data_IF_013331126455
#
_entry.id   IF_013331126455
#
_cell.length_a   1.000
_cell.length_b   1.000
_cell.length_c   1.000
_cell.angle_alpha   90.00
_cell.angle_beta   90.00
_cell.angle_gamma   90.00
#
_symmetry.space_group_name_H-M   'P 1'
#
loop_
_entity.id
_entity.type
_entity.pdbx_description
1 polymer ?
#
# COMPACT_ATOMS: atom_id res chain seq x y z
N UNK A 1 45.32 2.78 -6.64
CA UNK A 1 45.67 1.68 -6.03
C UNK A 1 45.58 0.13 -6.46
N UNK A 2 44.70 -0.21 -7.46
CA UNK A 2 43.74 -1.05 -8.17
C UNK A 2 44.90 -1.02 -9.05
N UNK A 3 46.19 -0.40 -9.81
CA UNK A 3 46.49 -0.49 -11.06
C UNK A 3 47.90 -1.60 -10.92
N UNK A 4 48.13 -1.95 -9.50
CA UNK A 4 49.35 -2.53 -9.10
C UNK A 4 48.72 -4.27 -9.56
N UNK A 5 47.93 -4.42 -9.88
CA UNK A 5 47.29 -5.71 -9.89
C UNK A 5 47.74 -6.64 -11.49
N UNK A 6 48.46 -7.91 -11.08
CA UNK A 6 48.32 -8.69 -12.39
C UNK A 6 47.21 -8.99 -13.10
N UNK A 7 47.22 -9.26 -13.77
CA UNK A 7 46.39 -9.89 -14.93
C UNK A 7 44.92 -11.04 -14.38
N UNK A 8 45.94 -11.79 -13.40
CA UNK A 8 45.76 -12.97 -12.58
C UNK A 8 44.58 -12.71 -11.42
N UNK A 9 45.59 -11.62 -10.88
CA UNK A 9 44.81 -11.68 -9.40
C UNK A 9 43.64 -10.89 -9.61
N UNK A 10 43.40 -9.80 -11.21
CA UNK A 10 42.21 -9.52 -11.22
C UNK A 10 41.15 -9.80 -11.88
N UNK A 11 41.46 -11.18 -12.40
CA UNK A 11 40.92 -12.22 -12.49
C UNK A 11 40.22 -12.84 -11.26
N UNK A 12 41.49 -12.96 -10.70
CA UNK A 12 40.47 -13.64 -9.19
C UNK A 12 40.07 -13.07 -8.75
N UNK A 13 40.13 -11.89 -8.22
CA UNK A 13 39.14 -10.58 -7.90
C UNK A 13 37.62 -10.77 -8.44
N UNK A 14 37.52 -10.64 -9.70
CA UNK A 14 36.31 -10.98 -10.28
C UNK A 14 35.25 -11.69 -10.41
N UNK A 15 35.99 -13.19 -10.37
CA UNK A 15 35.48 -14.54 -10.08
C UNK A 15 35.02 -14.65 -8.54
N UNK A 16 35.56 -13.89 -7.47
CA UNK A 16 35.63 -13.78 -6.01
C UNK A 16 34.52 -13.20 -5.96
N UNK A 17 33.89 -11.92 -6.84
CA UNK A 17 32.92 -10.65 -6.53
C UNK A 17 31.65 -11.77 -6.39
N UNK A 18 30.34 -11.18 -5.53
CA UNK A 18 29.21 -12.09 -5.82
C UNK A 18 28.38 -11.36 -6.69
N UNK A 19 28.58 -10.66 -7.41
CA UNK A 19 27.95 -10.44 -8.64
C UNK A 19 28.52 -10.85 -10.14
N UNK A 20 27.16 -11.35 -10.66
CA UNK A 20 27.21 -11.55 -11.98
C UNK A 20 28.38 -10.46 -13.21
N UNK A 21 29.01 -10.75 -13.56
CA UNK A 21 29.85 -9.27 -14.40
C UNK A 21 29.85 -9.69 -15.73
N UNK A 22 29.17 -9.34 -16.77
CA UNK A 22 29.32 -9.16 -17.78
C UNK A 22 30.18 -7.98 -19.25
N UNK A 23 31.21 -8.59 -19.56
CA UNK A 23 31.56 -7.69 -20.33
C UNK A 23 31.39 -7.36 -22.02
N UNK A 24 30.93 -6.12 -22.11
CA UNK A 24 30.48 -5.72 -23.60
C UNK A 24 31.33 -5.17 -24.44
N UNK A 25 31.83 -4.94 -25.72
CA UNK A 25 32.31 -4.30 -26.23
C UNK A 25 31.95 -2.81 -26.89
N UNK A 26 32.69 -1.92 -27.50
CA UNK A 26 31.85 -0.81 -27.97
C UNK A 26 30.42 -1.15 -29.32
N UNK A 27 31.09 -2.42 -29.68
CA UNK A 27 29.80 -3.40 -30.66
C UNK A 27 28.53 -3.59 -29.95
N UNK A 28 28.77 -3.66 -28.34
CA UNK A 28 27.78 -4.40 -27.89
C UNK A 28 28.02 -5.96 -27.93
N UNK A 29 29.11 -6.83 -28.25
CA UNK A 29 29.59 -7.84 -28.32
C UNK A 29 29.97 -8.37 -26.60
N UNK A 30 29.70 -9.40 -26.45
CA UNK A 30 30.25 -10.21 -25.38
C UNK A 30 31.76 -10.84 -25.52
N UNK A 31 32.51 -9.85 -24.85
CA UNK A 31 33.83 -10.79 -24.65
C UNK A 31 34.18 -11.81 -23.56
N UNK A 32 33.83 -11.10 -22.34
CA UNK A 32 33.95 -11.84 -21.07
C UNK A 32 32.73 -11.40 -20.17
N UNK A 33 33.35 -12.76 -18.86
CA UNK A 33 32.25 -12.95 -18.38
C UNK A 33 33.17 -13.45 -16.90
N UNK A 34 32.51 -13.16 -15.49
CA UNK A 34 32.80 -14.01 -14.32
C UNK A 34 32.36 -15.20 -14.18
N UNK A 35 32.82 -15.83 -13.74
CA UNK A 35 31.86 -17.07 -12.99
C UNK A 35 30.72 -17.39 -12.59
N UNK A 36 30.33 -16.14 -11.49
CA UNK A 36 29.43 -15.86 -10.74
C UNK A 36 28.10 -15.00 -12.12
N UNK A 37 28.11 -14.62 -13.28
CA UNK A 37 27.38 -15.16 -14.77
C UNK A 37 27.30 -15.81 -14.70
N UNK A 38 27.89 -16.96 -14.99
CA UNK A 38 27.44 -18.33 -16.01
C UNK A 38 26.95 -19.30 -14.73
N UNK A 39 26.87 -18.84 -13.30
CA UNK A 39 26.58 -19.65 -12.32
C UNK A 39 24.86 -18.99 -12.12
N UNK A 40 25.02 -18.14 -12.55
CA UNK A 40 23.44 -16.92 -12.47
C UNK A 40 22.21 -17.64 -13.90
N UNK A 41 22.82 -17.54 -14.84
CA UNK A 41 22.14 -17.37 -15.76
C UNK A 41 22.34 -19.18 -16.86
N UNK A 42 23.35 -19.58 -15.64
CA UNK A 42 23.40 -21.02 -16.90
C UNK A 42 24.80 -21.22 -18.30
N UNK A 43 24.69 -19.57 -18.63
CA UNK A 43 25.73 -19.21 -19.64
C UNK A 43 26.65 -18.97 -19.76
N UNK A 44 27.83 -19.77 -19.96
CA UNK A 44 29.07 -19.84 -19.70
C UNK A 44 29.52 -19.87 -21.75
N UNK A 45 30.28 -18.60 -21.75
CA UNK A 45 30.79 -18.28 -22.91
C UNK A 45 31.80 -18.91 -22.91
N UNK A 46 32.14 -19.99 -23.84
CA UNK A 46 33.43 -20.53 -24.15
C UNK A 46 34.37 -20.39 -24.16
N UNK A 47 35.75 -21.17 -23.55
CA UNK A 47 36.80 -20.67 -23.72
C UNK A 47 37.26 -19.94 -25.05
N UNK A 48 36.89 -19.69 -26.19
CA UNK A 48 37.04 -19.00 -27.89
C UNK A 48 36.27 -18.48 -27.91
N UNK A 49 36.33 -17.27 -28.43
CA UNK A 49 35.35 -15.99 -29.43
C UNK A 49 34.50 -16.19 -30.45
N UNK A 50 34.27 -17.83 -30.64
CA UNK A 50 32.83 -18.36 -31.60
C UNK A 50 31.71 -18.61 -31.11
N UNK A 51 31.78 -18.66 -29.67
CA UNK A 51 30.07 -19.45 -29.63
C UNK A 51 29.58 -18.34 -29.06
N UNK A 52 29.52 -17.12 -29.04
CA UNK A 52 28.69 -15.62 -28.95
C UNK A 52 27.72 -15.52 -29.71
N UNK A 53 28.26 -16.26 -30.64
CA UNK A 53 27.41 -14.80 -31.54
C UNK A 53 26.10 -15.98 -32.24
N UNK A 54 26.60 -17.33 -31.56
CA UNK A 54 25.75 -18.74 -31.51
C UNK A 54 24.19 -18.27 -31.04
N UNK A 55 24.61 -18.09 -29.93
CA UNK A 55 24.01 -17.76 -28.89
C UNK A 55 22.75 -16.46 -29.16
N UNK A 56 23.41 -15.79 -29.29
CA UNK A 56 23.05 -14.15 -29.95
C UNK A 56 21.72 -14.13 -31.03
N UNK A 57 22.30 -15.34 -32.18
CA UNK A 57 21.35 -15.43 -33.34
C UNK A 57 20.30 -16.19 -33.00
N UNK A 58 19.98 -16.80 -31.85
CA UNK A 58 18.85 -17.32 -31.25
C UNK A 58 17.80 -16.43 -30.34
N UNK A 59 18.54 -15.54 -30.05
CA UNK A 59 17.82 -14.36 -29.43
C UNK A 59 17.73 -14.77 -28.00
N UNK A 60 18.27 -15.88 -27.46
CA UNK A 60 17.99 -16.50 -26.29
C UNK A 60 18.66 -15.88 -25.00
N UNK A 61 19.83 -14.69 -25.51
CA UNK A 61 20.49 -13.46 -24.26
C UNK A 61 19.84 -12.26 -24.63
N UNK A 62 19.07 -12.19 -25.17
CA UNK A 62 18.35 -10.77 -25.42
C UNK A 62 17.63 -10.44 -24.14
N UNK A 63 17.14 -11.31 -22.87
CA UNK A 63 16.33 -11.00 -21.78
C UNK A 63 17.76 -10.15 -21.05
N UNK A 64 18.85 -10.71 -21.17
CA UNK A 64 19.48 -10.44 -20.00
C UNK A 64 20.92 -9.23 -21.14
N UNK A 65 20.27 -9.09 -22.11
CA UNK A 65 21.52 -7.71 -22.80
C UNK A 65 20.29 -6.42 -23.27
N UNK A 66 18.82 -6.57 -23.01
CA UNK A 66 18.01 -5.67 -22.77
C UNK A 66 18.25 -4.17 -22.03
N UNK A 67 17.76 -3.21 -22.00
CA UNK A 67 17.97 -1.88 -21.28
C UNK A 67 17.09 -2.25 -20.24
N UNK A 68 16.90 -3.10 -19.54
CA UNK A 68 16.10 -3.38 -18.36
C UNK A 68 16.60 -3.42 -16.84
N UNK A 69 16.19 -2.79 -15.95
CA UNK A 69 16.92 -3.19 -14.45
C UNK A 69 16.10 -4.35 -13.88
N UNK A 70 15.43 -4.97 -14.29
CA UNK A 70 15.04 -5.69 -13.34
C UNK A 70 14.53 -7.19 -15.21
N UNK A 71 15.46 -8.04 -14.75
CA UNK A 71 15.38 -9.62 -15.96
C UNK A 71 14.49 -10.59 -15.12
N UNK A 72 13.38 -10.95 -15.84
CA UNK A 72 13.17 -12.35 -15.55
C UNK A 72 14.01 -13.29 -16.66
N UNK A 73 14.47 -14.26 -16.13
CA UNK A 73 15.22 -15.39 -16.80
C UNK A 73 14.99 -16.76 -16.20
N UNK A 74 14.80 -17.40 -17.04
CA UNK A 74 14.84 -19.12 -17.39
C UNK A 74 15.90 -19.53 -17.48
N UNK A 75 16.57 -20.52 -16.55
CA UNK A 75 17.64 -20.96 -16.79
C UNK A 75 17.43 -22.13 -17.62
N UNK A 76 18.53 -22.72 -18.08
CA UNK A 76 18.56 -24.20 -19.40
C UNK A 76 18.06 -25.35 -18.24
N UNK A 77 18.12 -25.71 -17.21
CA UNK A 77 17.33 -26.59 -16.43
C UNK A 77 15.36 -25.92 -16.30
N UNK A 78 15.39 -24.97 -16.94
CA UNK A 78 14.08 -24.55 -15.75
C UNK A 78 13.78 -23.81 -14.80
N UNK A 79 14.48 -23.51 -14.10
CA UNK A 79 14.60 -22.61 -12.88
C UNK A 79 14.32 -21.18 -13.32
N UNK A 80 13.63 -20.95 -12.56
CA UNK A 80 13.22 -18.77 -12.64
C UNK A 80 13.89 -18.47 -12.09
N UNK A 81 14.45 -16.98 -12.09
CA UNK A 81 15.31 -16.27 -11.68
C UNK A 81 14.96 -14.54 -12.21
N UNK A 82 15.43 -14.11 -10.81
CA UNK A 82 14.99 -12.60 -10.89
C UNK A 82 16.36 -12.23 -10.58
N UNK A 83 16.90 -11.25 -12.09
CA UNK A 83 17.74 -11.28 -11.71
C UNK A 83 18.01 -9.41 -11.88
N UNK A 84 18.31 -8.52 -10.65
CA UNK A 84 18.53 -6.86 -11.15
C UNK A 84 19.96 -7.15 -11.90
N UNK A 85 19.68 -5.70 -12.59
CA UNK A 85 21.19 -5.64 -13.63
C UNK A 85 21.35 -4.10 -13.41
N UNK A 86 22.66 -3.42 -13.31
CA UNK A 86 23.56 -2.01 -13.17
C UNK A 86 23.92 -2.34 -14.73
N UNK A 87 23.88 -1.65 -14.78
CA UNK A 87 24.73 -1.31 -16.56
C UNK A 87 26.04 -0.07 -16.50
N UNK A 88 27.42 -0.17 -16.46
CA UNK A 88 27.97 1.01 -16.50
C UNK A 88 28.96 0.97 -17.81
N UNK A 89 29.17 1.98 -18.00
CA UNK A 89 30.32 2.40 -19.07
C UNK A 89 31.52 2.35 -18.64
N UNK A 90 32.65 1.71 -19.33
CA UNK A 90 33.85 1.91 -19.27
C UNK A 90 34.90 1.83 -19.62
N UNK A 91 35.52 3.59 -19.25
CA UNK A 91 35.96 4.47 -19.93
C UNK A 91 38.28 4.09 -19.89
N UNK A 92 38.18 3.67 -21.24
CA UNK A 92 39.83 3.39 -21.83
C UNK A 92 39.89 2.61 -23.02
N UNK A 93 41.25 2.46 -23.44
CA UNK A 93 41.34 2.06 -24.76
C UNK A 93 40.72 0.68 -25.57
N UNK A 94 39.36 -0.19 -24.72
CA UNK A 94 38.58 -0.75 -25.18
C UNK A 94 37.11 -0.60 -24.34
N UNK A 95 37.03 0.81 -25.30
CA UNK A 95 35.57 1.26 -24.36
C UNK A 95 34.61 0.23 -24.95
N UNK A 96 34.00 0.14 -23.35
CA UNK A 96 32.68 -0.80 -23.17
C UNK A 96 31.45 -0.64 -22.56
N UNK A 97 31.35 -1.61 -22.32
CA UNK A 97 29.88 -2.19 -20.81
C UNK A 97 30.30 -2.79 -20.53
N UNK A 98 30.35 -2.75 -18.72
CA UNK A 98 30.27 -3.91 -17.51
C UNK A 98 28.83 -3.51 -17.09
N UNK A 99 28.03 -4.69 -17.38
CA UNK A 99 26.72 -4.91 -16.67
C UNK A 99 26.37 -6.09 -15.28
N UNK A 100 26.15 -5.57 -14.42
CA UNK A 100 26.19 -6.44 -13.22
C UNK A 100 25.01 -6.81 -13.11
N UNK A 101 25.02 -8.25 -12.28
CA UNK A 101 23.50 -8.81 -12.08
C UNK A 101 23.96 -9.67 -11.00
N UNK A 102 22.68 -9.34 -10.20
CA UNK A 102 22.04 -9.94 -8.41
C UNK A 102 20.85 -10.84 -8.83
N UNK A 103 21.09 -11.93 -8.01
CA UNK A 103 20.21 -12.63 -7.90
C UNK A 103 19.41 -12.15 -6.73
N UNK A 104 17.44 -11.75 -7.01
CA UNK A 104 17.01 -11.17 -6.11
C UNK A 104 15.63 -11.91 -6.29
N UNK A 105 15.40 -13.31 -6.63
CA UNK A 105 14.66 -13.95 -6.50
C UNK A 105 13.95 -14.62 -4.88
N UNK A 106 14.79 -14.75 -4.42
CA UNK A 106 14.69 -14.99 -2.84
C UNK A 106 13.76 -13.52 -1.91
N UNK A 107 14.68 -12.60 -2.53
CA UNK A 107 14.08 -11.17 -1.87
C UNK A 107 12.67 -10.66 -2.55
N UNK A 108 12.36 -10.98 -3.90
CA UNK A 108 10.99 -10.76 -4.55
C UNK A 108 10.25 -11.43 -3.96
N UNK A 109 10.27 -12.85 -3.46
CA UNK A 109 9.73 -14.05 -2.74
C UNK A 109 9.18 -13.37 -1.46
N UNK A 110 10.33 -12.90 -0.66
CA UNK A 110 10.11 -13.21 0.60
C UNK A 110 9.23 -11.68 0.17
N UNK A 111 9.59 -10.59 0.01
CA UNK A 111 8.89 -9.67 -0.24
C UNK A 111 7.28 -9.63 -0.29
N UNK A 112 6.88 -10.46 -1.88
CA UNK A 112 5.58 -10.97 -2.14
C UNK A 112 4.72 -11.62 -1.00
N UNK A 113 5.24 -12.89 -0.59
CA UNK A 113 5.00 -13.33 0.89
C UNK A 113 4.53 -12.66 2.15
N UNK A 114 5.39 -11.32 2.64
CA UNK A 114 5.44 -10.40 3.48
C UNK A 114 4.52 -9.74 3.30
N UNK A 115 3.92 -9.18 1.76
CA UNK A 115 2.81 -8.03 1.21
C UNK A 115 1.84 -9.11 1.53
N UNK A 116 1.08 -10.38 1.04
CA UNK A 116 0.08 -11.35 1.36
C UNK A 116 -0.26 -11.46 2.61
N UNK A 117 0.67 -11.69 3.51
CA UNK A 117 0.40 -11.66 5.08
C UNK A 117 0.29 -10.70 5.71
N UNK A 118 0.51 -9.71 5.25
CA UNK A 118 -0.15 -7.92 6.23
C UNK A 118 -1.56 -7.86 5.17
N UNK A 119 -1.84 -8.12 4.04
CA UNK A 119 -3.25 -8.14 3.78
C UNK A 119 -4.22 -9.27 3.94
N UNK A 120 -3.92 -10.57 4.84
CA UNK A 120 -4.61 -11.34 5.46
C UNK A 120 -4.49 -10.37 6.68
N UNK A 121 -3.46 -10.41 7.16
CA UNK A 121 -3.17 -9.44 8.93
C UNK A 121 -4.43 -8.47 8.84
N UNK A 122 -4.63 -7.93 7.74
CA UNK A 122 -5.03 -6.52 7.46
C UNK A 122 -6.75 -6.42 7.79
N UNK A 123 -7.25 -7.87 6.79
CA UNK A 123 -9.04 -8.40 6.89
C UNK A 123 -8.93 -8.91 7.98
N UNK A 124 -8.15 -9.67 8.79
CA UNK A 124 -8.18 -9.84 10.16
C UNK A 124 -8.37 -8.57 11.05
N UNK A 125 -8.06 -7.93 10.81
CA UNK A 125 -8.16 -6.63 11.86
C UNK A 125 -9.34 -6.18 11.93
N UNK A 126 -9.95 -6.17 13.20
CA UNK A 126 -11.17 -5.22 13.64
C UNK A 126 -10.79 -3.47 13.81
N UNK A 127 -9.09 -3.36 13.86
CA UNK A 127 -9.14 -1.61 13.80
C UNK A 127 -8.66 -1.31 12.45
N UNK A 128 -8.79 0.08 12.67
CA UNK A 128 -8.05 1.05 11.54
C UNK A 128 -6.14 1.28 11.34
N UNK A 129 -5.37 0.94 10.61
CA UNK A 129 -3.94 0.72 10.58
C UNK A 129 -3.70 2.06 10.90
N UNK A 130 -4.35 3.31 10.16
CA UNK A 130 -4.12 4.77 10.19
C UNK A 130 -4.51 5.36 11.43
N UNK A 131 -5.50 5.32 11.97
CA UNK A 131 -6.37 5.58 13.30
C UNK A 131 -6.20 4.29 13.98
N UNK A 132 -5.46 3.71 15.12
CA UNK A 132 -5.50 2.78 14.95
C UNK A 132 -6.15 2.17 16.94
N UNK A 133 -6.85 3.67 17.38
CA UNK A 133 -7.57 4.08 18.10
C UNK A 133 -9.19 3.73 17.48
N UNK A 134 -9.32 3.87 16.64
CA UNK A 134 -10.83 3.42 16.09
C UNK A 134 -11.08 1.57 15.49
N UNK A 135 -12.44 1.86 15.21
CA UNK A 135 -12.46 0.18 14.39
C UNK A 135 -12.35 0.44 12.96
N UNK A 136 -12.05 -0.42 12.15
CA UNK A 136 -12.56 -0.43 10.97
C UNK A 136 -14.04 -0.67 10.41
N UNK A 137 -14.01 -0.93 9.46
CA UNK A 137 -15.65 -0.77 9.08
C UNK A 137 -16.39 -2.21 9.53
N UNK A 138 -15.59 -3.23 9.20
CA UNK A 138 -15.40 -5.02 9.92
C UNK A 138 -15.30 -5.27 11.12
N UNK A 139 -14.68 -4.08 11.79
CA UNK A 139 -15.13 -4.25 13.54
C UNK A 139 -16.24 -3.70 13.70
N UNK A 140 -16.55 -2.30 12.99
CA UNK A 140 -17.72 -1.82 13.51
C UNK A 140 -19.00 -2.86 13.07
N UNK A 141 -19.38 -3.28 11.98
CA UNK A 141 -19.82 -4.12 11.40
C UNK A 141 -20.37 -5.88 12.29
N UNK A 142 -19.25 -6.31 13.02
CA UNK A 142 -19.41 -7.50 13.78
C UNK A 142 -19.94 -6.43 15.24
N UNK A 143 -19.55 -5.28 15.85
CA UNK A 143 -19.90 -4.99 17.03
C UNK A 143 -21.28 -4.45 17.08
N UNK A 144 -22.12 -3.78 15.68
CA UNK A 144 -23.36 -3.75 15.67
C UNK A 144 -24.03 -4.46 15.39
N UNK A 145 -23.88 -5.59 15.00
CA UNK A 145 -24.95 -6.80 14.95
C UNK A 145 -26.02 -6.91 16.29
N UNK A 146 -25.08 -7.25 17.39
CA UNK A 146 -25.65 -7.61 18.34
C UNK A 146 -26.58 -6.35 18.93
N UNK A 147 -26.14 -4.81 18.70
CA UNK A 147 -26.97 -4.25 19.14
C UNK A 147 -27.84 -3.49 18.22
N UNK A 148 -27.91 -4.02 16.72
CA UNK A 148 -29.27 -4.09 16.45
C UNK A 148 -30.28 -4.72 16.78
N UNK A 149 -29.90 -6.06 16.92
CA UNK A 149 -30.59 -7.14 17.70
C UNK A 149 -30.95 -6.41 19.06
N UNK A 150 -30.51 -5.89 19.90
CA UNK A 150 -31.25 -5.29 21.28
C UNK A 150 -31.75 -4.49 21.06
N UNK A 151 -31.94 -3.40 20.15
CA UNK A 151 -32.61 -2.01 19.49
C UNK A 151 -34.12 -3.09 19.49
N UNK A 152 -34.03 -3.70 18.21
CA UNK A 152 -35.17 -4.30 17.71
C UNK A 152 -36.22 -4.81 18.93
N UNK A 153 -35.18 -5.67 19.63
CA UNK A 153 -35.99 -6.56 20.87
C UNK A 153 -36.63 -5.39 21.72
N UNK A 154 -35.82 -4.75 22.44
CA UNK A 154 -36.20 -3.65 23.46
C UNK A 154 -36.56 -2.34 23.40
N UNK A 155 -36.73 -1.96 21.50
CA UNK A 155 -36.78 -0.88 21.26
C UNK A 155 -36.55 0.02 21.53
N UNK A 156 -35.29 0.17 22.16
CA UNK A 156 -33.83 0.73 22.68
C UNK A 156 -33.25 1.80 21.39
N UNK A 157 -33.22 3.19 21.50
CA UNK A 157 -32.80 3.44 20.29
C UNK A 157 -31.65 3.65 19.99
N UNK A 158 -31.28 3.66 18.79
CA UNK A 158 -29.81 3.18 18.24
C UNK A 158 -29.58 4.09 16.88
N UNK A 159 -28.81 4.58 16.90
CA UNK A 159 -28.11 6.11 15.94
C UNK A 159 -27.04 6.09 15.44
N UNK A 160 -26.71 5.89 14.01
CA UNK A 160 -25.55 6.24 13.64
C UNK A 160 -24.90 7.92 12.61
N UNK A 161 -24.21 8.34 12.90
CA UNK A 161 -23.29 9.29 12.59
C UNK A 161 -22.59 8.84 11.49
N UNK A 162 -22.56 9.54 10.32
CA UNK A 162 -21.40 9.27 9.00
C UNK A 162 -20.94 10.41 9.06
N UNK A 163 -19.49 11.01 9.29
CA UNK A 163 -18.72 11.98 9.01
C UNK A 163 -17.67 12.39 8.35
N UNK A 164 -17.72 12.59 7.13
CA UNK A 164 -17.25 13.01 6.26
C UNK A 164 -16.08 14.21 6.44
N UNK A 165 -14.48 14.63 6.25
CA UNK A 165 -14.15 15.96 6.52
C UNK A 165 -13.66 15.94 4.82
N UNK A 166 -13.34 17.39 4.36
CA UNK A 166 -13.10 18.12 3.24
C UNK A 166 -11.95 18.74 3.58
N UNK A 167 -10.36 18.51 3.61
CA UNK A 167 -9.33 18.73 4.00
C UNK A 167 -8.39 19.08 2.52
N UNK A 168 -7.97 20.04 2.04
CA UNK A 168 -7.03 20.21 0.76
C UNK A 168 -5.73 19.56 0.92
N UNK A 169 -5.03 19.33 2.72
CA UNK A 169 -3.75 18.97 2.42
C UNK A 169 -3.66 18.85 4.12
N UNK A 170 -2.87 17.88 4.41
CA UNK A 170 -1.93 17.59 5.62
C UNK A 170 -3.70 16.36 6.42
N UNK A 171 -3.90 15.76 5.64
CA UNK A 171 -5.11 14.92 6.04
C UNK A 171 -5.17 13.98 7.28
N UNK A 172 -3.58 13.24 7.28
CA UNK A 172 -3.63 12.55 7.95
C UNK A 172 -3.25 13.33 9.39
N UNK A 173 -2.62 13.88 9.78
CA UNK A 173 -2.98 14.78 11.27
C UNK A 173 -3.77 15.12 11.47
N UNK A 174 -4.96 15.64 10.78
CA UNK A 174 -6.03 16.62 11.12
C UNK A 174 -7.40 15.08 11.05
N UNK A 175 -6.87 13.93 10.66
CA UNK A 175 -7.99 12.92 10.98
C UNK A 175 -7.74 12.34 12.46
N UNK A 176 -6.29 12.03 12.53
CA UNK A 176 -5.59 11.41 14.38
C UNK A 176 -6.01 12.51 15.19
N UNK A 177 -6.20 14.02 15.05
CA UNK A 177 -6.93 15.10 16.01
C UNK A 177 -8.56 14.61 16.18
N UNK A 178 -9.17 14.56 14.65
CA UNK A 178 -10.39 14.85 14.39
C UNK A 178 -10.90 13.30 15.59
N UNK A 179 -9.71 12.15 15.31
CA UNK A 179 -10.65 10.90 16.42
C UNK A 179 -10.62 10.76 17.58
N UNK A 180 -9.66 12.04 18.16
CA UNK A 180 -9.15 12.33 19.39
C UNK A 180 -10.58 13.07 19.97
N UNK A 181 -10.93 13.68 18.95
CA UNK A 181 -12.11 15.00 19.65
C UNK A 181 -13.52 14.22 19.16
N UNK A 182 -13.48 13.41 18.64
CA UNK A 182 -14.48 12.81 18.77
C UNK A 182 -15.15 11.53 20.01
N UNK A 183 -13.72 11.12 20.37
CA UNK A 183 -13.34 10.17 21.75
C UNK A 183 -14.04 11.00 22.55
N UNK A 184 -13.86 12.54 22.49
CA UNK A 184 -13.98 13.11 23.94
C UNK A 184 -15.68 13.47 23.73
N UNK A 185 -16.67 13.60 23.07
CA UNK A 185 -17.28 14.05 22.83
C UNK A 185 -18.32 12.90 22.81
N UNK A 186 -18.15 11.39 22.36
CA UNK A 186 -18.98 10.43 22.53
C UNK A 186 -18.79 9.96 23.77
N UNK A 187 -19.79 8.87 24.46
CA UNK A 187 -19.52 8.26 25.53
C UNK A 187 -18.81 6.94 25.30
N UNK A 188 -18.64 6.48 26.90
CA UNK A 188 -17.48 5.22 26.70
C UNK A 188 -18.30 3.75 26.07
N UNK A 189 -19.59 4.06 26.41
CA UNK A 189 -20.25 2.90 25.75
C UNK A 189 -20.76 3.12 23.77
N UNK A 190 -20.29 4.19 23.22
CA UNK A 190 -20.30 4.56 21.88
C UNK A 190 -19.02 4.44 21.03
N UNK A 191 -19.54 3.71 19.90
CA UNK A 191 -18.63 2.97 18.73
C UNK A 191 -18.21 4.12 18.11
N UNK A 192 -16.95 4.05 18.08
CA UNK A 192 -15.98 4.80 17.17
C UNK A 192 -15.54 4.04 16.08
N UNK A 193 -15.35 4.16 14.59
CA UNK A 193 -14.95 3.77 13.29
C UNK A 193 -14.81 4.38 12.39
N UNK A 194 -13.97 4.30 11.11
CA UNK A 194 -14.16 4.54 10.06
C UNK A 194 -14.46 3.09 8.94
N UNK A 195 -14.45 4.04 7.81
CA UNK A 195 -15.12 3.34 6.48
C UNK A 195 -13.09 3.37 5.84
N UNK A 196 -13.03 2.74 4.96
CA UNK A 196 -12.06 2.62 4.12
C UNK A 196 -12.02 4.08 3.49
N UNK A 197 -12.39 4.79 2.97
CA UNK A 197 -12.97 6.43 2.52
C UNK A 197 -11.89 7.48 3.84
N UNK A 198 -11.74 6.73 5.24
CA UNK A 198 -11.44 7.84 6.49
C UNK A 198 -12.58 8.89 6.60
N UNK A 199 -13.99 8.41 6.48
CA UNK A 199 -15.04 8.98 7.40
C UNK A 199 -15.02 8.48 8.09
N UNK A 200 -15.10 9.20 9.19
CA UNK A 200 -15.93 8.41 10.78
C UNK A 200 -17.13 8.04 10.62
N UNK A 201 -17.35 7.13 11.69
CA UNK A 201 -18.64 6.42 11.52
C UNK A 201 -18.61 6.33 13.22
N UNK A 202 -19.46 7.12 13.65
CA UNK A 202 -20.38 6.66 15.09
C UNK A 202 -21.53 5.95 15.17
N UNK A 203 -21.49 5.22 16.34
CA UNK A 203 -22.49 4.28 16.46
C UNK A 203 -22.92 5.10 17.95
N UNK A 204 -23.93 5.48 17.80
CA UNK A 204 -25.06 5.94 19.36
C UNK A 204 -25.79 5.10 19.79
N UNK A 205 -25.73 4.36 21.40
CA UNK A 205 -26.31 3.59 21.94
C UNK A 205 -27.26 4.25 22.67
N UNK A 206 -28.66 4.19 22.66
CA UNK A 206 -29.18 4.69 23.28
C UNK A 206 -29.44 6.05 22.99
N UNK A 207 -29.42 6.35 21.79
CA UNK A 207 -29.80 7.48 21.44
C UNK A 207 -30.52 8.02 20.11
N UNK A 208 -31.81 8.93 20.69
CA UNK A 208 -32.53 9.47 19.70
C UNK A 208 -32.13 10.17 18.26
N UNK A 209 -32.61 10.06 17.20
CA UNK A 209 -32.00 10.91 16.13
C UNK A 209 -31.92 12.25 16.13
N UNK A 210 -32.92 12.72 17.29
CA UNK A 210 -32.87 14.20 17.51
C UNK A 210 -31.62 14.32 18.50
N UNK A 211 -31.10 13.41 19.48
CA UNK A 211 -30.11 13.58 20.44
C UNK A 211 -28.98 13.40 19.60
N UNK A 212 -28.42 12.44 18.23
CA UNK A 212 -27.78 12.50 17.08
C UNK A 212 -27.40 13.66 17.00
N UNK A 213 -28.43 14.14 16.10
CA UNK A 213 -28.61 15.67 15.30
C UNK A 213 -27.72 16.99 16.51
N UNK A 214 -28.23 16.90 17.93
CA UNK A 214 -27.83 17.70 18.48
C UNK A 214 -25.70 17.52 18.56
N UNK A 215 -25.88 16.33 18.53
CA UNK A 215 -24.17 15.82 18.65
C UNK A 215 -24.02 16.01 17.22
N UNK A 216 -24.24 16.34 16.28
CA UNK A 216 -23.90 16.96 15.02
C UNK A 216 -24.01 18.29 15.35
N UNK A 217 -24.46 19.02 15.65
CA UNK A 217 -24.28 20.32 15.81
C UNK A 217 -22.88 21.07 16.80
N UNK A 218 -23.18 20.52 17.76
CA UNK A 218 -21.85 20.40 18.75
C UNK A 218 -20.37 20.24 17.83
N UNK A 219 -20.47 18.81 16.75
CA UNK A 219 -19.57 18.61 16.27
C UNK A 219 -19.00 19.35 15.13
N UNK A 220 -20.12 19.92 14.86
CA UNK A 220 -19.65 21.16 13.73
C UNK A 220 -19.19 22.23 13.75
N UNK A 221 -19.58 22.89 15.29
CA UNK A 221 -19.01 23.77 15.79
C UNK A 221 -17.79 23.78 16.32
N UNK A 222 -17.47 22.61 16.24
CA UNK A 222 -16.06 22.46 16.92
C UNK A 222 -14.63 22.60 15.33
N UNK A 223 -15.48 21.70 14.70
CA UNK A 223 -14.86 21.77 13.41
C UNK A 223 -14.63 23.07 12.64
N UNK A 224 -15.79 24.01 13.08
CA UNK A 224 -15.39 25.71 12.33
C UNK A 224 -14.25 26.09 13.03
N UNK A 225 -14.34 25.52 14.68
CA UNK A 225 -13.54 26.35 15.37
C UNK A 225 -11.63 25.63 15.05
N UNK A 226 -12.26 24.67 14.81
CA UNK A 226 -10.68 24.10 14.41
C UNK A 226 -9.97 24.45 12.69
N UNK A 227 -11.30 24.81 11.85
CA UNK A 227 -11.23 25.94 10.65
C UNK A 227 -10.46 27.00 10.79
N UNK A 228 -11.41 27.88 11.63
CA UNK A 228 -10.79 29.22 11.77
C UNK A 228 -9.20 29.58 12.74
N UNK A 229 -9.03 28.17 13.36
CA UNK A 229 -7.37 28.36 13.73
C UNK A 229 -6.16 28.21 12.62
N UNK A 230 -6.67 26.84 11.48
CA UNK A 230 -5.87 26.33 10.54
C UNK A 230 -5.44 27.76 9.45
N UNK A 231 -4.43 27.30 8.93
CA UNK A 231 -4.53 27.80 7.59
C UNK A 231 -4.97 27.56 6.48
N UNK A 232 -5.36 26.34 6.50
CA UNK A 232 -6.16 25.91 5.41
C UNK A 232 -7.13 25.19 6.32
N UNK A 233 -8.84 25.81 5.06
CA UNK A 233 -9.92 25.67 5.53
C UNK A 233 -10.49 24.45 5.54
N UNK A 234 -11.18 23.79 7.23
CA UNK A 234 -11.53 22.29 6.96
C UNK A 234 -13.15 22.57 7.10
N UNK A 235 -13.60 21.55 6.19
CA UNK A 235 -15.01 21.72 6.36
C UNK A 235 -15.74 20.03 6.56
N UNK A 236 -16.91 20.09 7.00
CA UNK A 236 -17.24 18.36 7.38
C UNK A 236 -18.93 18.35 6.89
N UNK A 237 -19.01 17.32 6.02
CA UNK A 237 -20.31 16.97 6.40
C UNK A 237 -20.83 15.42 7.23
N UNK A 238 -21.93 15.68 7.23
CA UNK A 238 -22.75 14.51 8.17
C UNK A 238 -23.88 13.59 7.01
N UNK A 239 -23.74 12.38 7.67
CA UNK A 239 -24.70 11.58 7.23
C UNK A 239 -25.88 10.78 8.55
N UNK A 240 -26.81 11.62 9.60
CA UNK A 240 -27.54 10.75 10.23
C UNK A 240 -28.57 9.37 9.89
N UNK A 241 -28.78 8.46 10.71
CA UNK A 241 -29.60 7.67 10.43
C UNK A 241 -29.84 6.94 11.73
N UNK A 242 -31.30 6.24 11.99
CA UNK A 242 -31.70 5.89 13.29
C UNK A 242 -31.98 4.20 13.00
N UNK A 243 -31.35 3.68 14.03
CA UNK A 243 -32.19 1.87 13.56
C UNK A 243 -33.48 1.35 12.93
N UNK A 244 -34.20 1.23 12.05
CA UNK A 244 -35.54 0.82 12.14
C UNK A 244 -36.03 -0.59 12.46
N UNK A 245 -37.07 -1.21 12.36
CA UNK A 245 -37.24 -2.21 12.47
C UNK A 245 -37.18 -3.67 11.96
N UNK A 246 -36.61 -3.14 10.54
CA UNK A 246 -36.26 -4.20 9.55
C UNK A 246 -35.04 -3.54 9.12
N UNK A 247 -33.86 -3.54 9.69
CA UNK A 247 -32.56 -2.52 9.73
C UNK A 247 -31.48 -4.38 10.25
N UNK A 248 -30.83 -4.72 9.27
CA UNK A 248 -29.95 -5.49 10.02
C UNK A 248 -28.61 -4.47 10.16
N UNK A 249 -28.02 -5.04 10.92
CA UNK A 249 -26.24 -4.20 10.75
C UNK A 249 -26.10 -3.62 9.57
N UNK A 250 -26.07 -4.57 8.39
CA UNK A 250 -25.52 -3.87 7.17
C UNK A 250 -25.72 -2.33 6.72
N UNK A 251 -27.35 -2.94 6.60
CA UNK A 251 -28.30 -2.13 6.12
C UNK A 251 -28.71 -0.33 6.87
N UNK A 252 -28.31 -0.87 7.97
CA UNK A 252 -28.33 0.47 9.27
C UNK A 252 -27.15 0.98 8.39
N UNK A 253 -25.43 0.79 8.52
CA UNK A 253 -24.52 1.47 8.04
C UNK A 253 -24.14 1.92 6.58
N UNK A 254 -24.86 0.94 5.78
CA UNK A 254 -25.13 1.39 3.94
C UNK A 254 -25.69 3.00 4.42
N UNK A 255 -26.99 2.88 4.92
CA UNK A 255 -28.12 4.36 4.88
C UNK A 255 -27.09 5.81 5.77
N UNK A 256 -26.12 5.40 6.79
CA UNK A 256 -25.50 6.25 6.75
C UNK A 256 -24.46 7.15 6.57
N UNK A 257 -23.54 6.04 5.69
CA UNK A 257 -22.52 6.04 4.50
C UNK A 257 -23.54 6.72 3.73
N UNK A 258 -24.75 6.46 2.93
CA UNK A 258 -25.40 7.42 1.65
C UNK A 258 -25.65 8.40 2.14
N UNK A 259 -26.60 8.61 3.10
CA UNK A 259 -26.68 9.83 3.72
C UNK A 259 -25.57 10.65 3.92
N UNK A 260 -24.34 10.75 3.86
CA UNK A 260 -22.94 11.36 4.27
C UNK A 260 -22.95 11.63 2.77
N UNK A 261 -23.02 10.47 1.40
CA UNK A 261 -23.03 11.00 0.35
C UNK A 261 -23.86 11.77 -0.20
N UNK A 262 -24.83 11.78 0.04
CA UNK A 262 -25.93 12.81 -0.12
C UNK A 262 -25.80 14.03 0.10
N UNK A 263 -25.12 14.28 1.21
CA UNK A 263 -24.56 15.74 2.01
C UNK A 263 -23.66 16.06 1.12
N UNK A 264 -22.30 15.37 0.95
CA UNK A 264 -21.43 15.53 -0.46
C UNK A 264 -21.78 16.06 -1.69
N UNK A 265 -22.79 15.63 -1.77
CA UNK A 265 -23.38 16.14 -3.48
C UNK A 265 -24.03 17.73 -3.31
N UNK A 266 -25.06 17.31 -2.15
CA UNK A 266 -25.65 18.84 -1.97
C UNK A 266 -24.75 19.97 -1.57
N UNK A 267 -23.80 20.03 -1.09
CA UNK A 267 -22.45 20.81 -0.41
C UNK A 267 -23.45 21.11 0.95
N UNK A 268 -24.33 20.37 1.58
CA UNK A 268 -25.10 20.76 2.78
C UNK A 268 -24.27 20.13 4.08
N UNK A 269 -23.96 20.90 5.27
CA UNK A 269 -23.38 20.20 5.95
C UNK A 269 -24.39 18.94 7.12
N UNK A 270 -25.36 18.51 6.64
CA UNK A 270 -25.88 17.43 7.60
C UNK A 270 -27.15 17.08 6.63
N UNK A 271 -27.23 15.53 6.43
CA UNK A 271 -28.25 14.97 5.79
C UNK A 271 -28.84 13.96 6.75
N UNK A 272 -30.47 13.69 6.78
CA UNK A 272 -30.81 12.65 7.17
C UNK A 272 -31.70 11.96 6.65
N UNK A 273 -31.08 10.24 6.58
CA UNK A 273 -31.57 9.22 5.97
C UNK A 273 -32.79 8.74 6.98
N UNK A 274 -34.04 8.57 6.26
CA UNK A 274 -35.41 8.03 7.15
C UNK A 274 -35.40 6.68 6.65
#
# INVERSE_FOLDING_TARGET
MLNSLTPDEAAALLDACPLGILLLDASGRIYACNRVFSSLTGVAPGAGAAEPEALRKEGLLEPLLGSGTLVNWIMPDGDERWLAVETRILDGTQAGTARFYIDVTDKLRLRKERDGLRAELKLLSLKDETLTSLMNRRGLLHTLEPLVARSRRYDSPLSIIAMGLEVPQERQKLLVRISYLLRDQTRWADLLGCNDDHDFLMILQETTRESALQLVEKLAAHIERISASASTPVSACYGVTHCLHDDDAETLLERAEAALGEARRQQHGTVINR
#
